data_IF_441481603998
#
_entry.id   IF_441481603998
#
_cell.length_a   1.000
_cell.length_b   1.000
_cell.length_c   1.000
_cell.angle_alpha   90.00
_cell.angle_beta   90.00
_cell.angle_gamma   90.00
#
_symmetry.space_group_name_H-M   'P 1'
#
loop_
_entity.id
_entity.type
_entity.pdbx_description
1 polymer ?
#
# COMPACT_ATOMS: atom_id res chain seq x y z
N UNK A 1 10.82 -1.60 10.76
CA UNK A 1 9.86 -2.02 9.46
C UNK A 1 10.99 -2.03 8.34
N UNK A 2 11.48 -3.27 7.67
CA UNK A 2 12.38 -3.20 6.30
C UNK A 2 11.26 -3.48 5.54
N UNK A 3 10.76 -2.68 4.72
CA UNK A 3 10.86 -2.46 3.38
C UNK A 3 12.19 -3.17 2.38
N UNK A 4 12.31 -4.19 2.00
CA UNK A 4 13.72 -4.58 1.64
C UNK A 4 13.23 -5.42 0.17
N UNK A 5 14.06 -4.87 -1.13
CA UNK A 5 14.13 -5.93 -2.34
C UNK A 5 15.46 -6.71 -1.63
N UNK A 6 15.00 -7.99 -2.23
CA UNK A 6 16.22 -8.79 -1.65
C UNK A 6 17.51 -8.77 -3.01
N UNK A 7 18.59 -7.98 -2.80
CA UNK A 7 20.09 -7.80 -3.01
C UNK A 7 21.16 -8.53 -1.78
N UNK A 8 21.62 -9.76 -2.48
CA UNK A 8 22.80 -10.10 -1.35
C UNK A 8 23.97 -9.45 -0.72
N UNK A 9 24.12 -8.78 0.19
CA UNK A 9 24.90 -7.83 0.99
C UNK A 9 24.64 -8.40 2.92
N UNK A 10 25.69 -8.55 3.10
CA UNK A 10 25.78 -8.59 4.10
C UNK A 10 25.73 -7.39 5.50
N UNK A 11 24.38 -7.80 5.90
CA UNK A 11 23.40 -6.41 6.68
C UNK A 11 23.50 -7.01 8.33
N UNK A 12 24.27 -6.06 9.47
CA UNK A 12 23.89 -6.17 10.67
C UNK A 12 22.95 -6.91 11.20
N UNK A 13 23.33 -7.54 11.81
CA UNK A 13 21.94 -8.63 12.52
C UNK A 13 21.81 -7.64 13.73
N UNK A 14 20.86 -7.41 13.40
CA UNK A 14 19.70 -6.55 13.97
C UNK A 14 18.46 -7.84 15.00
N UNK A 15 18.96 -8.02 16.55
CA UNK A 15 18.11 -8.57 16.81
C UNK A 15 16.54 -9.33 16.41
N UNK A 16 15.93 -10.21 16.76
CA UNK A 16 15.20 -11.39 16.06
C UNK A 16 13.57 -10.10 16.48
N UNK A 17 13.38 -9.21 15.58
CA UNK A 17 12.38 -8.21 15.28
C UNK A 17 11.07 -8.88 13.99
N UNK A 18 10.27 -8.84 14.07
CA UNK A 18 9.31 -10.00 13.27
C UNK A 18 8.95 -8.85 12.41
N UNK A 19 9.38 -9.24 11.46
CA UNK A 19 9.64 -8.95 9.90
C UNK A 19 8.72 -9.08 9.25
N UNK A 20 7.90 -8.19 8.71
CA UNK A 20 6.40 -8.10 7.51
C UNK A 20 7.88 -8.07 6.21
N UNK A 21 7.29 -9.24 4.97
CA UNK A 21 7.82 -8.77 4.03
C UNK A 21 6.86 -8.74 3.03
N UNK A 22 6.62 -7.33 2.43
CA UNK A 22 5.76 -7.63 0.74
C UNK A 22 6.65 -7.54 0.04
N UNK A 23 6.39 -8.42 -0.93
CA UNK A 23 7.16 -8.36 -2.23
C UNK A 23 6.45 -7.99 -3.29
N UNK A 24 6.31 -6.83 -3.72
CA UNK A 24 6.03 -6.13 -4.86
C UNK A 24 7.60 -6.41 -5.97
N UNK A 25 7.80 -7.40 -6.54
CA UNK A 25 8.65 -7.27 -7.60
C UNK A 25 7.39 -7.05 -8.77
N UNK A 26 8.75 -5.91 -9.31
CA UNK A 26 8.03 -5.17 -10.50
C UNK A 26 9.51 -5.36 -11.75
N UNK A 27 9.26 -6.84 -12.13
CA UNK A 27 10.11 -6.83 -12.74
C UNK A 27 9.56 -6.57 -14.36
N UNK A 28 9.99 -5.30 -14.85
CA UNK A 28 9.99 -5.08 -16.18
C UNK A 28 10.63 -6.08 -17.41
N UNK A 29 9.98 -7.03 -18.14
CA UNK A 29 10.20 -8.26 -18.67
C UNK A 29 8.93 -9.24 -18.87
N UNK A 30 9.10 -9.72 -19.91
CA UNK A 30 7.62 -10.97 -20.55
C UNK A 30 6.92 -11.63 -19.70
N UNK A 31 7.80 -11.44 -18.48
CA UNK A 31 7.25 -12.32 -17.47
C UNK A 31 7.06 -12.01 -15.72
N UNK A 32 6.98 -10.40 -15.78
CA UNK A 32 7.26 -9.44 -14.61
C UNK A 32 5.89 -9.25 -13.89
N UNK A 33 4.67 -9.18 -14.46
CA UNK A 33 3.26 -9.07 -13.53
C UNK A 33 3.13 -10.33 -12.58
N UNK A 34 3.10 -9.74 -11.16
CA UNK A 34 2.36 -11.08 -10.48
C UNK A 34 0.80 -10.75 -10.65
N UNK A 35 0.35 -11.17 -11.66
CA UNK A 35 -0.95 -11.52 -11.33
C UNK A 35 -1.80 -12.93 -11.28
N UNK A 36 -3.21 -12.74 -10.27
CA UNK A 36 -3.81 -13.93 -9.86
C UNK A 36 -4.51 -14.87 -10.90
N UNK A 37 -4.48 -15.72 -11.89
CA UNK A 37 -5.35 -15.91 -12.58
C UNK A 37 -6.49 -17.56 -11.76
N UNK A 38 -7.68 -16.63 -12.01
CA UNK A 38 -8.66 -17.24 -11.65
C UNK A 38 -9.95 -17.54 -12.71
N UNK A 39 -9.92 -19.35 -13.60
CA UNK A 39 -10.21 -19.55 -14.44
C UNK A 39 -9.72 -18.40 -15.64
N UNK A 40 -10.77 -17.55 -16.26
CA UNK A 40 -10.33 -16.88 -17.85
C UNK A 40 -10.18 -15.25 -17.05
N UNK A 41 -10.31 -14.88 -15.50
CA UNK A 41 -10.24 -13.87 -14.86
C UNK A 41 -8.35 -13.55 -14.80
N UNK A 42 -8.07 -12.23 -14.98
CA UNK A 42 -7.06 -12.28 -14.29
C UNK A 42 -6.77 -11.07 -13.16
N UNK A 43 -5.94 -10.85 -12.24
CA UNK A 43 -6.13 -9.77 -11.12
C UNK A 43 -4.94 -8.96 -11.25
N UNK A 44 -4.56 -7.46 -11.32
CA UNK A 44 -3.33 -7.32 -10.42
C UNK A 44 -3.65 -7.69 -8.81
N UNK A 45 -2.69 -8.08 -8.09
CA UNK A 45 -2.28 -8.34 -6.74
C UNK A 45 -1.30 -8.69 -5.97
N UNK A 46 -1.31 -8.84 -4.74
CA UNK A 46 -0.20 -8.20 -3.86
C UNK A 46 -0.47 -9.78 -2.24
N UNK A 47 0.57 -10.21 -2.77
CA UNK A 47 0.51 -11.63 -2.00
C UNK A 47 1.06 -11.00 -0.32
N UNK A 48 0.45 -11.24 0.78
CA UNK A 48 1.04 -11.24 2.27
C UNK A 48 1.06 -12.22 2.62
N UNK A 49 2.56 -12.41 3.13
CA UNK A 49 4.18 -13.28 4.01
C UNK A 49 4.14 -12.99 5.10
N UNK A 50 3.70 -13.61 6.11
CA UNK A 50 4.42 -13.37 7.35
C UNK A 50 5.87 -13.69 7.25
N UNK A 51 6.70 -13.49 8.73
CA UNK A 51 7.91 -13.44 8.94
C UNK A 51 8.40 -14.17 9.00
N UNK A 52 7.61 -15.93 9.02
CA UNK A 52 7.99 -17.19 9.45
C UNK A 52 7.90 -17.79 7.36
N UNK A 53 7.34 -17.11 6.43
CA UNK A 53 7.10 -17.58 5.56
C UNK A 53 5.73 -17.87 4.90
N UNK A 54 5.03 -17.95 5.93
CA UNK A 54 3.34 -18.43 5.55
C UNK A 54 3.15 -17.16 4.91
N UNK A 55 1.98 -17.80 3.92
CA UNK A 55 1.19 -16.82 3.08
C UNK A 55 -0.08 -16.79 3.90
N UNK A 56 -0.34 -15.51 4.13
CA UNK A 56 -1.84 -15.36 4.90
C UNK A 56 -2.67 -15.01 4.06
N UNK A 57 -2.97 -14.49 2.61
CA UNK A 57 -3.36 -14.49 1.44
C UNK A 57 -2.90 -13.59 0.57
N UNK A 58 -4.05 -13.06 -0.29
CA UNK A 58 -3.99 -12.15 -1.53
C UNK A 58 -4.88 -11.14 -1.49
N UNK A 59 -4.10 -10.01 -1.39
CA UNK A 59 -5.16 -8.69 -2.00
C UNK A 59 -5.07 -8.68 -3.50
N UNK A 60 -6.16 -8.58 -3.94
CA UNK A 60 -6.57 -8.58 -5.59
C UNK A 60 -7.33 -6.56 -5.27
N UNK A 61 -6.36 -5.53 -6.49
CA UNK A 61 -6.55 -4.48 -6.97
C UNK A 61 -8.36 -4.30 -7.26
N UNK A 62 -8.96 -3.91 -6.50
CA UNK A 62 -10.48 -3.64 -6.92
C UNK A 62 -10.46 -1.93 -8.31
N UNK A 63 -10.10 -1.20 -7.96
CA UNK A 63 -10.26 -0.24 -9.03
C UNK A 63 -8.76 0.08 -10.18
N UNK A 64 -9.26 -0.75 -11.04
CA UNK A 64 -8.28 -0.94 -12.42
C UNK A 64 -8.49 0.30 -13.03
N UNK A 65 -6.93 1.21 -13.20
CA UNK A 65 -6.58 1.91 -13.89
C UNK A 65 -6.62 2.10 -15.11
N UNK A 66 -7.27 3.11 -15.90
CA UNK A 66 -7.49 3.44 -16.79
C UNK A 66 -7.52 4.96 -17.63
N UNK A 67 -6.03 5.21 -17.72
CA UNK A 67 -5.80 6.77 -18.65
C UNK A 67 -4.15 6.35 -19.32
N UNK A 68 -4.14 7.45 -19.63
CA UNK A 68 -2.69 7.22 -20.87
C UNK A 68 -1.57 6.93 -20.51
N UNK A 69 -1.54 6.06 -20.65
CA UNK A 69 -0.08 5.23 -20.70
C UNK A 69 -0.44 3.96 -19.49
N UNK A 70 -1.71 4.34 -18.66
CA UNK A 70 -2.00 2.97 -17.88
C UNK A 70 -3.38 2.14 -18.82
N UNK A 71 -3.20 1.04 -19.33
CA UNK A 71 -4.22 0.77 -19.64
C UNK A 71 -4.85 -0.50 -19.06
N UNK A 72 -4.84 -0.51 -18.12
CA UNK A 72 -4.93 -1.99 -17.35
C UNK A 72 -5.98 -2.50 -17.30
N UNK A 73 -7.25 -2.12 -17.71
CA UNK A 73 -9.04 -2.80 -18.07
C UNK A 73 -8.67 -3.19 -19.11
N UNK A 74 -8.02 -3.25 -20.05
CA UNK A 74 -7.95 -4.05 -21.03
C UNK A 74 -7.26 -5.72 -20.42
N UNK A 75 -6.61 -5.89 -19.30
CA UNK A 75 -6.47 -7.36 -18.97
C UNK A 75 -6.35 -7.13 -17.37
N UNK A 76 -7.14 -6.53 -16.95
CA UNK A 76 -7.06 -6.73 -15.63
C UNK A 76 -8.54 -7.00 -15.23
N UNK A 77 -9.04 -7.77 -14.76
CA UNK A 77 -10.35 -7.83 -13.55
C UNK A 77 -10.48 -7.09 -12.48
N UNK A 78 -11.48 -6.06 -11.77
CA UNK A 78 -11.63 -5.51 -11.15
C UNK A 78 -12.23 -6.55 -9.88
N UNK A 79 -10.65 -6.34 -8.50
CA UNK A 79 -10.77 -7.46 -7.32
C UNK A 79 -12.13 -7.59 -6.65
N UNK A 80 -12.67 -8.94 -5.92
CA UNK A 80 -13.82 -9.21 -5.64
C UNK A 80 -13.39 -9.72 -4.36
N UNK A 81 -12.45 -10.06 -3.59
CA UNK A 81 -11.66 -9.96 -2.51
C UNK A 81 -12.46 -8.93 -1.10
N UNK A 82 -12.77 -8.05 -1.29
CA UNK A 82 -12.90 -6.84 -0.73
C UNK A 82 -11.53 -5.76 -0.13
N UNK A 83 -11.61 -5.72 1.21
CA UNK A 83 -10.78 -4.78 1.73
C UNK A 83 -10.05 -5.59 2.96
N UNK A 84 -9.24 -6.46 2.31
CA UNK A 84 -8.91 -7.98 3.14
C UNK A 84 -7.83 -7.06 4.33
N UNK A 85 -7.77 -7.80 5.43
CA UNK A 85 -6.63 -7.02 6.48
C UNK A 85 -6.15 -8.36 7.66
N UNK A 86 -4.64 -8.78 6.84
CA UNK A 86 -4.35 -9.49 7.59
C UNK A 86 -3.38 -9.45 8.84
N UNK A 87 -3.93 -10.15 9.86
CA UNK A 87 -2.74 -10.68 10.76
C UNK A 87 -1.82 -11.23 10.88
N UNK A 88 -0.13 -10.53 10.87
CA UNK A 88 0.65 -10.97 11.19
C UNK A 88 1.25 -11.04 12.31
N UNK A 89 2.25 -11.31 12.43
CA UNK A 89 3.15 -11.46 14.06
C UNK A 89 3.42 -10.16 14.53
N UNK A 90 3.53 -8.91 13.39
CA UNK A 90 3.79 -7.53 14.18
C UNK A 90 3.14 -6.38 14.08
N UNK A 91 1.48 -7.37 13.41
CA UNK A 91 0.23 -6.57 13.45
C UNK A 91 -0.92 -7.17 12.10
N UNK A 92 -1.62 -5.90 12.59
CA UNK A 92 -2.58 -6.09 11.65
C UNK A 92 -2.08 -4.93 9.49
N UNK A 93 -1.88 -5.72 8.83
CA UNK A 93 -1.66 -5.53 8.01
C UNK A 93 -2.68 -5.49 6.76
N UNK A 94 -3.13 -3.88 5.65
CA UNK A 94 -3.90 -3.46 4.69
C UNK A 94 -2.79 -3.72 3.85
N UNK A 95 -3.40 -3.84 2.88
CA UNK A 95 -2.82 -3.61 1.20
C UNK A 95 -3.69 -2.73 0.43
N UNK A 96 -2.96 -1.34 -0.19
CA UNK A 96 -4.26 -0.86 -1.40
C UNK A 96 -3.27 -0.76 -2.24
N UNK A 97 -3.60 -1.57 -3.70
CA UNK A 97 -2.55 -1.66 -5.09
C UNK A 97 -2.64 -0.21 -5.73
N UNK A 98 -1.51 0.66 -5.83
CA UNK A 98 -1.78 1.10 -6.63
C UNK A 98 -2.90 2.46 -6.25
N UNK A 99 -4.31 2.40 -7.63
CA UNK A 99 -5.28 3.01 -8.04
C UNK A 99 -6.06 3.45 -6.86
N UNK A 100 -6.04 1.97 -6.31
CA UNK A 100 -7.01 2.08 -4.73
C UNK A 100 -6.65 3.04 -4.16
N UNK A 101 -5.81 3.57 -3.46
CA UNK A 101 -5.25 4.85 -2.57
C UNK A 101 -6.54 5.67 -2.81
N UNK A 102 -6.30 6.30 -4.11
CA UNK A 102 -7.26 7.06 -4.76
C UNK A 102 -8.90 7.28 -4.04
N UNK A 103 -9.11 6.06 -3.36
CA UNK A 103 -10.88 5.79 -3.23
C UNK A 103 -10.81 5.71 -1.90
N UNK A 104 -11.55 7.09 -1.29
CA UNK A 104 -11.41 7.23 0.56
C UNK A 104 -12.65 5.99 1.00
N UNK A 105 -13.05 5.32 -0.05
CA UNK A 105 -13.90 4.13 0.72
C UNK A 105 -13.04 3.13 1.17
N UNK A 106 -12.12 2.99 -0.09
CA UNK A 106 -11.90 1.43 0.32
C UNK A 106 -10.55 1.78 1.16
N UNK A 107 -9.98 2.95 1.42
CA UNK A 107 -9.05 3.13 2.41
C UNK A 107 -9.40 3.01 3.58
N UNK A 108 -10.50 3.71 4.25
CA UNK A 108 -11.94 3.48 5.24
C UNK A 108 -11.83 1.89 5.30
N UNK A 109 -12.23 1.48 4.43
CA UNK A 109 -12.45 -0.33 4.93
C UNK A 109 -11.32 -0.47 5.69
N UNK A 110 -10.16 -0.30 4.96
CA UNK A 110 -9.22 -1.37 5.91
C UNK A 110 -8.71 -0.63 7.10
N UNK A 111 -9.75 0.46 7.59
CA UNK A 111 -9.16 0.94 8.71
C UNK A 111 -10.45 0.81 9.57
N UNK A 112 -10.99 -0.03 8.99
CA UNK A 112 -12.32 -0.49 10.28
C UNK A 112 -12.36 -2.14 10.06
N UNK A 113 -11.90 -2.28 9.16
CA UNK A 113 -11.12 -3.73 9.25
C UNK A 113 -9.95 -4.31 10.02
N UNK A 114 -9.47 -2.98 10.91
CA UNK A 114 -8.55 -3.15 11.46
C UNK A 114 -7.12 -2.78 11.51
N UNK A 115 -7.17 -2.38 10.42
CA UNK A 115 -5.28 -2.13 9.77
C UNK A 115 -4.66 -1.27 10.83
N UNK A 116 -3.70 -1.83 11.17
CA UNK A 116 -2.36 -0.95 12.01
C UNK A 116 -1.73 -0.09 11.29
N UNK A 117 -1.38 -0.68 10.16
CA UNK A 117 -0.25 -0.60 8.87
C UNK A 117 -1.13 -0.65 7.55
N UNK A 118 -0.95 0.22 6.67
CA UNK A 118 -1.47 -0.09 4.88
C UNK A 118 -0.27 0.20 3.44
N UNK A 119 0.26 -0.67 3.30
CA UNK A 119 1.37 -0.79 2.33
C UNK A 119 0.38 -0.41 1.18
N UNK A 120 0.86 0.36 0.42
CA UNK A 120 0.56 0.94 -1.13
C UNK A 120 1.46 0.36 -2.27
N UNK A 121 1.56 -0.47 -2.79
CA UNK A 121 2.88 -0.93 -3.80
C UNK A 121 2.12 -0.04 -4.92
N UNK A 122 3.21 0.96 -5.74
CA UNK A 122 2.50 1.35 -7.12
C UNK A 122 3.67 1.74 -7.97
N UNK A 123 3.30 2.00 -9.37
CA UNK A 123 4.24 2.20 -10.31
C UNK A 123 3.79 3.77 -10.84
N UNK A 124 3.91 4.74 -9.53
CA UNK A 124 3.61 6.92 -9.93
C UNK A 124 4.17 7.35 -10.71
N UNK A 125 4.22 7.72 -11.77
CA UNK A 125 5.27 8.60 -13.10
C UNK A 125 5.57 9.87 -11.97
N UNK A 126 6.66 10.65 -12.65
CA UNK A 126 6.79 12.03 -12.08
C UNK A 126 5.70 12.67 -13.40
N UNK A 127 5.67 14.24 -12.45
CA UNK A 127 4.48 14.50 -12.47
C UNK A 127 2.98 14.08 -13.42
N UNK A 128 2.41 12.90 -13.15
CA UNK A 128 1.46 11.90 -13.26
C UNK A 128 0.26 13.06 -12.58
N UNK A 129 0.22 13.24 -11.28
CA UNK A 129 -0.26 14.45 -10.53
C UNK A 129 0.22 15.99 -10.17
N UNK A 130 -0.54 16.65 -9.71
CA UNK A 130 0.42 17.87 -8.79
C UNK A 130 1.01 17.73 -7.51
N UNK A 131 2.25 18.96 -8.00
CA UNK A 131 3.58 18.73 -6.80
C UNK A 131 2.73 18.06 -5.61
N UNK A 132 3.28 17.02 -4.61
CA UNK A 132 2.90 17.32 -3.36
C UNK A 132 1.53 16.32 -2.98
N UNK A 133 0.76 15.87 -4.16
CA UNK A 133 -0.41 15.54 -3.68
C UNK A 133 -0.26 14.08 -3.34
N UNK A 134 0.84 13.05 -3.92
CA UNK A 134 0.79 11.42 -3.83
C UNK A 134 1.30 11.38 -1.96
N UNK A 135 1.81 12.75 -1.54
CA UNK A 135 2.31 12.86 -0.20
C UNK A 135 1.34 13.03 0.94
N UNK A 136 0.12 13.98 0.11
CA UNK A 136 -0.86 14.39 0.91
C UNK A 136 -1.55 13.39 0.84
N UNK A 137 -2.13 12.76 -0.43
CA UNK A 137 -3.14 11.86 -0.12
C UNK A 137 -2.65 10.49 1.25
N UNK A 138 -1.79 10.06 1.55
CA UNK A 138 -1.00 9.28 2.39
C UNK A 138 -1.29 9.69 3.63
N UNK A 139 -0.73 10.69 3.73
CA UNK A 139 -0.90 11.85 5.47
C UNK A 139 -2.62 12.10 5.64
N UNK A 140 -3.59 12.28 4.67
CA UNK A 140 -4.22 12.43 5.04
C UNK A 140 -5.24 11.03 5.28
N UNK A 141 -4.70 10.24 4.69
CA UNK A 141 -5.51 8.70 4.56
C UNK A 141 -5.11 8.17 5.94
N UNK A 142 -3.63 8.49 6.42
CA UNK A 142 -3.09 7.80 7.49
C UNK A 142 -3.66 9.05 8.87
N UNK A 143 -4.09 9.69 8.80
CA UNK A 143 -4.30 10.46 10.06
C UNK A 143 -5.97 10.45 9.59
N UNK A 144 -7.07 10.57 8.94
CA UNK A 144 -8.64 10.24 9.18
C UNK A 144 -8.65 8.85 9.60
N UNK A 145 -7.83 7.97 9.11
CA UNK A 145 -7.82 6.63 9.33
C UNK A 145 -7.41 5.68 10.74
N UNK A 146 -6.00 6.10 11.38
CA UNK A 146 -5.83 5.93 12.41
C UNK A 146 -4.50 5.08 12.68
N UNK A 147 -3.55 4.36 11.18
CA UNK A 147 -3.20 3.76 10.89
C UNK A 147 -1.76 4.27 10.04
N UNK A 148 -0.42 3.70 10.12
CA UNK A 148 0.42 4.38 9.21
C UNK A 148 0.33 3.77 7.78
N UNK A 149 1.08 4.28 7.25
CA UNK A 149 1.10 4.31 5.41
C UNK A 149 2.31 3.94 5.05
N UNK A 150 2.73 3.24 4.41
CA UNK A 150 3.90 2.86 3.53
C UNK A 150 3.47 3.06 2.15
N UNK A 151 4.01 3.97 1.23
CA UNK A 151 4.04 3.79 -0.12
C UNK A 151 5.29 3.40 -0.67
N UNK A 152 5.02 2.29 -1.56
CA UNK A 152 6.42 1.70 -2.33
C UNK A 152 6.14 2.10 -3.56
N UNK A 153 7.13 2.66 -3.92
CA UNK A 153 7.00 3.10 -5.64
C UNK A 153 8.19 2.83 -6.38
N UNK A 154 7.57 2.60 -7.79
CA UNK A 154 8.56 2.47 -8.94
C UNK A 154 9.63 3.11 -9.09
N UNK A 155 10.89 3.22 -9.64
CA UNK A 155 11.93 4.04 -10.03
C UNK A 155 11.88 3.33 -11.80
N UNK A 156 12.55 4.22 -12.87
CA UNK A 156 12.81 3.76 -13.82
C UNK A 156 11.86 4.19 -15.18
N UNK A 157 13.02 4.17 -16.69
CA UNK A 157 11.62 4.62 -17.72
C UNK A 157 11.65 3.58 -18.37
N UNK A 158 10.03 4.02 -18.71
CA UNK A 158 9.10 3.02 -20.01
C UNK A 158 9.35 3.93 -21.26
N UNK A 159 8.35 3.65 -22.38
CA UNK A 159 8.80 4.82 -23.77
C UNK A 159 7.57 5.73 -23.09
N UNK A 160 6.62 5.73 -22.31
CA UNK A 160 5.93 6.98 -22.10
C UNK A 160 5.77 7.66 -21.00
N UNK A 161 6.38 6.57 -19.44
CA UNK A 161 6.47 6.96 -18.23
C UNK A 161 8.05 7.10 -17.75
N UNK A 162 7.86 8.15 -16.99
CA UNK A 162 9.35 8.56 -15.57
C UNK A 162 8.64 8.09 -14.99
N UNK A 163 9.18 6.70 -13.79
CA UNK A 163 8.76 6.41 -12.30
C UNK A 163 9.22 7.13 -11.55
N UNK A 164 8.70 7.56 -10.37
CA UNK A 164 9.21 8.84 -9.49
C UNK A 164 9.73 7.91 -8.66
N UNK A 165 9.85 7.07 -8.07
CA UNK A 165 10.51 6.25 -6.46
C UNK A 165 9.92 7.17 -5.98
N UNK A 166 10.55 8.13 -4.68
CA UNK A 166 10.54 8.84 -3.73
C UNK A 166 9.00 8.07 -2.71
N UNK A 167 9.40 6.28 -2.28
CA UNK A 167 9.05 5.73 -1.15
C UNK A 167 9.25 6.52 -0.28
N UNK A 168 7.72 6.45 0.77
CA UNK A 168 7.95 7.09 1.84
C UNK A 168 6.90 6.42 2.88
N UNK A 169 7.05 6.64 4.07
CA UNK A 169 6.21 5.94 5.73
C UNK A 169 5.36 7.51 6.04
N UNK A 170 4.53 7.03 6.39
CA UNK A 170 3.44 8.33 7.57
C UNK A 170 3.11 7.78 8.29
N UNK A 171 2.99 8.17 9.60
CA UNK A 171 2.66 7.82 11.33
C UNK A 171 0.96 8.12 10.82
N UNK A 172 0.76 7.77 12.07
CA UNK A 172 -1.07 7.98 12.06
C UNK A 172 -1.64 9.31 12.55
N UNK A 173 -0.90 10.32 12.72
CA UNK A 173 -0.73 11.56 12.99
C UNK A 173 -0.75 12.50 11.79
N UNK A 174 -0.40 12.13 10.57
CA UNK A 174 -0.22 12.53 8.86
C UNK A 174 1.20 13.01 9.55
N UNK A 175 2.28 12.63 9.91
CA UNK A 175 3.59 13.31 9.71
C UNK A 175 4.77 12.06 8.92
N UNK A 176 5.46 12.73 7.70
CA UNK A 176 6.44 12.00 7.25
C UNK A 176 7.47 11.69 8.02
N UNK A 177 7.66 10.24 8.13
CA UNK A 177 8.51 9.14 9.37
C UNK A 177 10.05 9.29 8.35
N UNK A 178 9.61 9.12 6.95
CA UNK A 178 11.06 8.61 6.31
C UNK A 178 10.37 8.73 4.90
N UNK A 179 11.80 9.04 3.99
CA UNK A 179 11.73 9.41 2.56
C UNK A 179 12.51 8.58 2.16
N UNK A 180 12.63 8.09 0.50
CA UNK A 180 13.44 7.83 -0.07
C UNK A 180 13.89 8.76 -1.31
N UNK A 181 14.83 7.68 -1.82
CA UNK A 181 14.88 9.09 -3.04
C UNK A 181 14.01 9.59 -4.20
N UNK A 182 14.56 10.59 -5.19
CA UNK A 182 13.63 10.70 -6.35
C UNK A 182 14.31 10.29 -7.32
N UNK A 183 13.51 9.44 -8.16
CA UNK A 183 14.12 8.81 -9.79
C UNK A 183 15.51 7.83 -9.12
N UNK A 184 15.18 7.66 -8.34
CA UNK A 184 16.59 6.51 -8.08
C UNK A 184 15.69 5.29 -7.21
N UNK A 185 16.68 4.30 -7.23
CA UNK A 185 16.69 2.70 -6.40
C UNK A 185 17.07 2.97 -5.06
N UNK A 186 16.32 3.17 -3.63
CA UNK A 186 16.10 3.32 -2.54
C UNK A 186 15.86 1.93 -1.72
N UNK A 187 16.57 2.33 -0.50
CA UNK A 187 15.65 1.28 0.52
C UNK A 187 15.35 2.15 2.01
N UNK A 188 14.13 2.39 2.12
CA UNK A 188 13.30 3.11 3.28
C UNK A 188 13.22 2.32 4.28
N UNK A 189 13.88 3.18 5.35
CA UNK A 189 13.62 2.20 6.43
C UNK A 189 12.63 3.05 7.76
N UNK A 190 12.11 2.86 8.16
CA UNK A 190 11.10 3.42 9.57
C UNK A 190 11.04 2.23 10.64
N UNK A 191 11.49 2.99 11.72
CA UNK A 191 10.87 2.05 13.07
C UNK A 191 9.26 2.63 13.54
N UNK A 192 8.51 1.64 13.61
CA UNK A 192 7.64 2.65 13.94
C UNK A 192 6.77 1.26 15.35
N UNK A 193 6.19 1.68 15.67
CA UNK A 193 5.26 0.81 16.96
C UNK A 193 3.74 1.24 16.68
N UNK A 194 3.89 0.11 15.86
CA UNK A 194 2.30 0.04 15.72
C UNK A 194 0.95 -0.20 16.21
N UNK A 195 1.44 -0.35 17.78
CA UNK A 195 0.58 -0.16 18.69
C UNK A 195 0.25 1.21 19.27
N UNK A 196 0.62 2.29 18.34
CA UNK A 196 0.45 3.48 18.70
C UNK A 196 -0.39 3.91 18.34
N UNK A 197 -1.40 3.50 16.97
CA UNK A 197 -2.57 3.73 16.20
C UNK A 197 -3.56 3.79 17.15
N UNK A 198 -3.91 2.79 18.20
CA UNK A 198 -4.75 2.77 19.11
C UNK A 198 -4.82 4.13 19.85
N UNK A 199 -3.86 4.90 20.00
CA UNK A 199 -3.78 6.46 20.49
C UNK A 199 -4.18 7.68 19.31
N UNK A 200 -3.83 7.07 18.23
CA UNK A 200 -4.25 7.87 17.48
C UNK A 200 -5.30 8.89 17.83
N UNK A 201 -5.33 9.99 16.68
CA UNK A 201 -6.57 11.28 16.98
C UNK A 201 -7.77 10.51 16.21
N UNK A 202 -7.39 9.67 14.84
CA UNK A 202 -8.46 9.19 14.48
C UNK A 202 -9.34 8.25 14.83
N UNK A 203 -8.68 7.14 15.79
CA UNK A 203 -9.39 6.34 16.66
C UNK A 203 -9.78 6.76 17.99
N UNK A 204 -9.38 7.74 18.42
CA UNK A 204 -9.80 7.97 19.52
C UNK A 204 -11.17 9.13 19.31
N UNK A 205 -11.14 9.91 18.28
CA UNK A 205 -12.38 11.46 17.84
C UNK A 205 -13.12 10.77 17.07
N UNK A 206 -12.77 10.51 15.45
CA UNK A 206 -13.48 10.28 14.63
C UNK A 206 -13.88 9.40 14.22
N UNK A 207 -13.82 7.32 14.20
CA UNK A 207 -13.95 6.39 13.99
C UNK A 207 -15.07 6.09 14.14
N UNK A 208 -15.15 6.29 15.77
CA UNK A 208 -15.96 5.48 16.89
C UNK A 208 -17.70 6.83 16.79
N UNK A 209 -17.34 8.14 15.74
CA UNK A 209 -18.35 9.03 14.90
C UNK A 209 -18.85 8.44 14.16
N UNK A 210 -18.66 7.47 13.15
CA UNK A 210 -19.12 7.46 12.41
C UNK A 210 -20.53 7.12 12.19
N UNK A 211 -21.57 7.38 10.93
CA UNK A 211 -22.88 7.20 10.68
C UNK A 211 -22.67 6.15 9.76
N UNK A 212 -22.16 4.55 9.88
CA UNK A 212 -22.53 3.80 8.94
C UNK A 212 -24.25 3.69 8.21
N UNK A 213 -25.15 3.88 9.25
CA UNK A 213 -26.44 3.81 9.16
C UNK A 213 -27.10 5.11 7.64
N UNK A 214 -26.32 5.72 8.24
CA UNK A 214 -26.57 7.12 6.84
C UNK A 214 -26.14 6.68 5.47
N UNK A 215 -24.61 6.48 5.70
CA UNK A 215 -23.93 6.58 4.44
C UNK A 215 -24.19 5.28 3.27
N UNK A 216 -24.59 4.30 3.57
CA UNK A 216 -25.45 3.49 2.60
C UNK A 216 -26.68 3.87 1.75
N UNK A 217 -27.44 5.05 2.23
CA UNK A 217 -27.99 6.30 1.31
C UNK A 217 -27.44 6.94 0.16
N UNK A 218 -25.79 6.87 1.05
CA UNK A 218 -25.12 8.31 -0.05
C UNK A 218 -24.25 7.97 -1.16
N UNK A 219 -24.09 6.75 -0.76
CA UNK A 219 -22.88 5.60 -1.73
C UNK A 219 -23.58 4.64 -2.79
N UNK A 220 -24.19 5.05 -3.89
CA UNK A 220 -24.99 4.66 -5.05
C UNK A 220 -24.25 4.11 -6.38
#
# INVERSE_FOLDING_TARGET
>A
MRVGEGGAGDAPRVGESDRIGQFTEFKSGEDGLRYERDGDRTFDCSPVIDADGTLLGVTRMIHITEYPCFHEQGYYTPGDKGAPVFKTKAGNLGVAICYDRHFPEYMRALAVNGADLVIVPQAGAVDEWPEGLYEAEMRVSAFQNGYFTALCNRVGKEDCLDFAGESFVCGPDGEVLARGAKSADDIVYADVDLAATANSNARRLFLKHRRPELYAGWIK
#
